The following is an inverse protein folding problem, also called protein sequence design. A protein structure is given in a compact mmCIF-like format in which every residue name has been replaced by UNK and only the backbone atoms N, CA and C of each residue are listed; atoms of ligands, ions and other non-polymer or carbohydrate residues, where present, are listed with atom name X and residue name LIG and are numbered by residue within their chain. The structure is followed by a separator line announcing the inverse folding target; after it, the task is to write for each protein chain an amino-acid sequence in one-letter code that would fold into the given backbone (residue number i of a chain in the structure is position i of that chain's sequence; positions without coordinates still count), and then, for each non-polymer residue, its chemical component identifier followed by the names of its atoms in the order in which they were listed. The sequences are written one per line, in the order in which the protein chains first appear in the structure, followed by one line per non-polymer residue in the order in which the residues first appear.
data_IF_434803279665
#
_entry.id   IF_434803279665
#
_cell.length_a   1.000
_cell.length_b   1.000
_cell.length_c   1.000
_cell.angle_alpha   90.00
_cell.angle_beta   90.00
_cell.angle_gamma   90.00
#
_symmetry.space_group_name_H-M   'P 1'
#
loop_
_entity.id
_entity.type
_entity.pdbx_description
1 polymer ?
#
# COMPACT_ATOMS: atom_id res chain seq x y z
N UNK A 1 5.47 -20.03 -1.79
CA UNK A 1 4.98 -19.08 -0.99
C UNK A 1 6.01 -18.14 -0.76
N UNK A 2 6.18 -16.87 -1.11
CA UNK A 2 6.65 -15.78 -1.22
C UNK A 2 6.36 -15.08 0.09
N UNK A 3 6.97 -14.61 1.36
CA UNK A 3 7.13 -13.39 2.32
C UNK A 3 7.72 -12.40 1.80
N UNK A 4 6.66 -11.49 1.24
CA UNK A 4 7.33 -10.41 1.11
C UNK A 4 7.85 -9.35 2.29
N UNK A 5 7.40 -9.77 3.24
CA UNK A 5 7.42 -8.71 4.27
C UNK A 5 8.65 -9.57 4.87
N UNK A 6 9.00 -10.56 5.37
CA UNK A 6 10.48 -11.22 5.61
C UNK A 6 11.44 -11.19 4.51
N UNK A 7 11.17 -11.42 3.24
CA UNK A 7 12.05 -11.08 2.56
C UNK A 7 12.72 -9.59 2.06
N UNK A 8 11.91 -8.57 2.75
CA UNK A 8 12.44 -7.12 2.74
C UNK A 8 12.71 -6.84 4.06
N UNK A 9 12.51 -7.66 4.88
CA UNK A 9 13.37 -7.27 5.91
C UNK A 9 14.65 -8.19 5.80
N UNK A 10 14.96 -9.28 5.13
CA UNK A 10 16.01 -9.30 5.27
C UNK A 10 17.05 -8.71 4.28
N UNK A 11 16.00 -8.30 3.06
CA UNK A 11 16.71 -6.94 2.03
C UNK A 11 17.71 -5.99 2.95
N UNK A 12 17.05 -5.55 3.71
CA UNK A 12 17.73 -4.58 4.11
C UNK A 12 18.27 -4.20 5.67
N UNK A 13 18.25 -5.38 6.24
CA UNK A 13 19.54 -6.07 6.83
C UNK A 13 20.72 -6.45 6.43
N UNK A 14 20.52 -6.57 4.87
CA UNK A 14 21.96 -6.94 4.32
C UNK A 14 23.27 -5.95 4.80
N UNK A 15 24.50 -6.61 5.04
CA UNK A 15 25.55 -5.62 4.76
C UNK A 15 25.58 -4.78 3.75
N UNK A 16 25.92 -3.46 4.30
CA UNK A 16 26.16 -2.67 3.39
C UNK A 16 24.72 -2.28 2.42
N UNK A 17 23.84 -2.47 2.58
CA UNK A 17 22.85 -2.34 2.46
C UNK A 17 22.09 -0.86 2.15
N UNK A 18 23.00 -0.04 2.46
CA UNK A 18 23.19 1.54 2.22
C UNK A 18 21.58 2.11 2.66
N UNK A 19 21.07 1.79 3.68
CA UNK A 19 19.88 2.14 4.03
C UNK A 19 19.51 2.13 5.75
N UNK A 20 19.31 2.91 6.17
CA UNK A 20 18.59 2.30 7.55
C UNK A 20 17.23 2.84 7.71
N UNK A 21 17.01 1.75 9.28
CA UNK A 21 15.64 1.51 9.36
C UNK A 21 15.33 2.27 10.31
N UNK A 22 14.13 3.48 10.54
CA UNK A 22 14.09 3.87 11.03
C UNK A 22 12.61 3.75 12.21
N UNK A 23 11.72 3.00 12.27
CA UNK A 23 10.64 2.63 12.79
C UNK A 23 10.84 0.98 12.32
N UNK A 24 10.58 0.39 13.65
CA UNK A 24 10.28 -1.13 13.42
C UNK A 24 9.16 -1.58 14.45
N UNK A 25 7.98 -2.04 13.79
CA UNK A 25 7.08 -2.72 14.79
C UNK A 25 6.48 -3.61 13.76
N UNK A 26 7.00 -5.03 14.23
CA UNK A 26 7.03 -6.20 13.61
C UNK A 26 6.21 -6.83 15.04
N UNK A 27 5.00 -7.58 14.67
CA UNK A 27 4.14 -8.99 15.43
C UNK A 27 3.68 -9.98 14.89
N UNK A 28 4.42 -11.28 14.72
CA UNK A 28 3.76 -12.04 14.17
C UNK A 28 2.77 -12.90 15.05
N UNK A 29 1.64 -13.59 14.33
CA UNK A 29 0.76 -14.73 14.95
C UNK A 29 0.74 -15.62 14.28
N UNK A 30 -0.30 -16.63 14.67
CA UNK A 30 -0.14 -17.26 13.77
C UNK A 30 -2.62 -17.80 14.23
N UNK A 31 -3.27 -16.85 13.39
CA UNK A 31 -4.52 -16.91 12.67
C UNK A 31 -4.65 -18.19 11.46
N UNK A 32 -6.09 -17.80 11.61
CA UNK A 32 -6.82 -18.46 10.81
C UNK A 32 -7.71 -17.86 10.27
N UNK A 33 -7.68 -16.87 9.23
CA UNK A 33 -8.94 -16.13 9.23
C UNK A 33 -10.00 -16.77 8.03
N UNK A 34 -11.02 -16.21 7.83
CA UNK A 34 -12.02 -16.77 7.05
C UNK A 34 -11.95 -16.30 5.42
N UNK A 35 -11.11 -14.81 5.11
CA UNK A 35 -11.12 -13.93 4.31
C UNK A 35 -12.09 -13.55 3.44
N UNK A 36 -13.26 -13.56 4.48
CA UNK A 36 -14.86 -13.47 3.61
C UNK A 36 -14.91 -12.22 3.32
N UNK A 37 -14.09 -11.20 3.43
CA UNK A 37 -14.06 -9.34 2.94
C UNK A 37 -13.10 -9.48 1.43
N UNK A 38 -12.32 -10.44 1.09
CA UNK A 38 -11.92 -10.71 -0.10
C UNK A 38 -12.98 -11.10 -1.60
N UNK A 39 -13.75 -10.86 -1.63
CA UNK A 39 -14.80 -11.05 -2.33
C UNK A 39 -14.89 -12.07 -3.65
N UNK A 40 -13.29 -11.06 -4.68
CA UNK A 40 -12.79 -11.54 -5.52
C UNK A 40 -11.64 -12.60 -5.76
N UNK A 41 -11.73 -13.10 -4.34
CA UNK A 41 -10.34 -14.09 -4.00
C UNK A 41 -9.32 -13.47 -3.47
N UNK A 42 -8.45 -14.06 -2.44
CA UNK A 42 -6.83 -14.25 -2.30
C UNK A 42 -6.13 -15.11 -2.54
N UNK A 43 -4.78 -14.91 -2.70
CA UNK A 43 -4.08 -15.94 -2.62
C UNK A 43 -3.14 -16.67 -1.94
N UNK A 44 -2.87 -17.70 -1.63
CA UNK A 44 -2.42 -18.85 -0.38
C UNK A 44 -1.34 -17.88 0.24
N UNK A 45 -0.59 -17.00 -0.71
CA UNK A 45 0.84 -16.28 -0.40
C UNK A 45 0.35 -15.24 0.39
N UNK A 46 -0.93 -14.46 0.05
CA UNK A 46 -1.61 -13.18 0.95
C UNK A 46 -1.94 -14.16 2.28
N UNK A 47 -2.77 -14.97 1.72
CA UNK A 47 -3.27 -15.34 3.41
C UNK A 47 -2.23 -15.87 4.34
N UNK A 48 -1.19 -16.06 3.74
CA UNK A 48 0.12 -17.03 4.54
C UNK A 48 0.10 -15.39 5.39
N UNK A 49 0.71 -14.42 4.75
CA UNK A 49 0.60 -13.16 5.02
C UNK A 49 0.05 -12.21 6.08
N UNK A 50 -1.54 -12.56 5.91
CA UNK A 50 -2.69 -11.97 7.04
C UNK A 50 -3.18 -12.88 8.22
N UNK A 51 -2.46 -14.10 7.76
CA UNK A 51 -2.74 -15.35 8.99
C UNK A 51 -0.79 -15.36 10.07
N UNK A 52 -0.02 -14.61 9.46
CA UNK A 52 1.10 -14.71 10.05
C UNK A 52 1.75 -13.12 10.92
N UNK A 53 1.24 -12.29 10.17
CA UNK A 53 1.55 -10.75 10.72
C UNK A 53 0.02 -10.27 11.23
N UNK A 54 0.28 -10.03 12.36
CA UNK A 54 -0.63 -9.02 13.70
C UNK A 54 -0.32 -7.34 13.37
N UNK A 55 0.77 -7.17 13.54
CA UNK A 55 1.20 -5.89 12.83
C UNK A 55 2.49 -6.40 12.11
N UNK A 56 3.07 -5.34 10.96
CA UNK A 56 3.75 -5.32 10.10
C UNK A 56 4.01 -3.80 9.48
N UNK A 57 4.92 -3.28 10.58
CA UNK A 57 5.01 -1.20 10.40
C UNK A 57 6.75 -1.39 10.21
N UNK A 58 6.94 -1.03 9.44
CA UNK A 58 8.45 -0.58 8.89
C UNK A 58 8.79 0.56 7.94
N UNK A 59 9.67 1.14 8.10
CA UNK A 59 10.09 2.23 7.86
C UNK A 59 11.73 2.57 7.76
N UNK A 60 12.41 2.96 6.81
CA UNK A 60 13.43 3.29 6.26
C UNK A 60 14.45 4.49 5.27
N UNK A 61 15.24 5.00 5.69
CA UNK A 61 15.98 6.13 4.50
C UNK A 61 16.96 5.43 4.24
N UNK A 62 17.52 6.21 2.80
CA UNK A 62 18.67 5.73 2.36
C UNK A 62 20.07 6.54 3.04
N UNK A 63 21.00 6.48 2.12
CA UNK A 63 22.27 6.88 2.83
C UNK A 63 22.00 8.45 2.30
N UNK A 64 21.36 9.12 1.48
CA UNK A 64 21.43 10.21 1.58
C UNK A 64 20.59 11.03 2.72
N UNK A 65 19.62 10.18 3.39
CA UNK A 65 19.26 10.63 4.18
C UNK A 65 17.35 10.75 4.28
N UNK A 66 17.27 10.53 2.80
CA UNK A 66 15.58 10.79 2.68
C UNK A 66 14.86 9.50 2.54
N UNK A 67 13.56 9.55 3.81
CA UNK A 67 12.79 8.16 3.55
C UNK A 67 12.22 7.42 2.03
N UNK A 68 12.73 6.14 1.94
CA UNK A 68 13.11 5.35 0.84
C UNK A 68 11.25 4.58 0.85
N UNK A 69 11.17 4.10 1.79
CA UNK A 69 10.09 3.03 1.86
C UNK A 69 9.83 3.13 3.36
N UNK A 70 8.34 2.74 3.14
CA UNK A 70 7.27 2.75 4.06
C UNK A 70 6.24 1.67 3.91
N UNK A 71 5.95 1.08 5.42
CA UNK A 71 4.94 -0.24 4.85
C UNK A 71 4.58 -0.12 6.19
N UNK A 72 3.03 0.14 6.06
CA UNK A 72 2.16 -0.56 7.79
C UNK A 72 0.98 -1.09 7.22
N UNK A 73 1.08 -2.19 7.49
CA UNK A 73 0.37 -3.15 6.61
C UNK A 73 -1.34 -3.34 8.21
N UNK A 74 -2.38 -2.99 7.29
CA UNK A 74 -3.39 -3.59 7.73
C UNK A 74 -3.83 -5.32 8.42
N UNK A 75 -3.96 -5.19 9.19
CA UNK A 75 -3.98 -6.63 9.47
C UNK A 75 -6.03 -7.10 9.26
N UNK A 76 -5.39 -8.45 9.10
CA UNK A 76 -7.10 -9.17 8.46
C UNK A 76 -8.38 -8.33 9.61
N UNK A 77 -7.88 -8.21 10.84
CA UNK A 77 -9.09 -8.27 12.26
C UNK A 77 -9.26 -6.93 11.59
N UNK A 78 -8.64 -6.09 11.37
CA UNK A 78 -8.97 -4.10 11.70
C UNK A 78 -9.15 -3.56 10.22
N UNK A 79 -9.04 -4.58 9.33
CA UNK A 79 -9.72 -3.66 7.65
C UNK A 79 -11.35 -3.58 7.88
N UNK A 80 -12.53 -4.15 8.78
CA UNK A 80 -13.53 -3.63 8.94
C UNK A 80 -13.56 -2.46 9.88
N UNK A 81 -12.65 -2.34 10.41
CA UNK A 81 -13.09 -1.12 11.33
C UNK A 81 -12.11 0.05 10.63
N UNK A 82 -10.99 -0.17 9.78
CA UNK A 82 -10.42 0.93 9.28
C UNK A 82 -11.60 1.74 8.03
N UNK A 83 -12.06 0.47 7.66
CA UNK A 83 -13.24 0.93 6.56
C UNK A 83 -14.07 1.38 6.96
N UNK A 84 -14.99 1.16 8.42
CA UNK A 84 -16.20 1.97 9.05
C UNK A 84 -15.57 3.24 9.34
N UNK A 85 -14.57 3.89 9.67
CA UNK A 85 -13.84 4.93 10.14
C UNK A 85 -13.75 6.00 9.17
N UNK A 86 -13.33 5.31 7.58
CA UNK A 86 -13.74 6.18 6.16
C UNK A 86 -14.86 6.28 5.82
N UNK A 87 -15.90 5.25 5.72
CA UNK A 87 -17.31 5.27 5.73
C UNK A 87 -18.11 6.55 7.19
N UNK A 88 -17.45 6.64 8.07
CA UNK A 88 -17.75 8.12 8.90
C UNK A 88 -17.02 9.55 8.51
N UNK A 89 -15.87 9.50 7.82
CA UNK A 89 -14.99 10.57 7.59
C UNK A 89 -16.19 11.07 5.89
N UNK A 90 -16.65 10.01 5.31
CA UNK A 90 -16.75 10.19 4.13
C UNK A 90 -18.64 11.09 4.22
N UNK A 91 -19.08 10.27 5.33
CA UNK A 91 -20.74 11.03 5.76
C UNK A 91 -20.38 12.40 6.07
N UNK A 92 -19.59 12.39 7.02
CA UNK A 92 -19.01 13.71 7.56
C UNK A 92 -18.83 15.18 6.80
N UNK A 93 -18.17 14.62 5.95
CA UNK A 93 -17.42 15.83 5.14
C UNK A 93 -19.01 16.22 4.10
N UNK A 94 -18.94 18.31 4.23
CA UNK A 94 -19.64 19.17 3.73
C UNK A 94 -19.51 18.57 2.02
N UNK A 95 -20.81 18.70 1.79
CA UNK A 95 -21.09 18.08 0.71
C UNK A 95 -21.42 19.90 -0.07
N UNK A 96 -21.35 19.37 -1.85
CA UNK A 96 -21.05 20.53 -2.89
C UNK A 96 -20.44 21.36 -2.70
N UNK A 97 -18.86 20.80 -2.56
CA UNK A 97 -17.77 21.61 -2.36
C UNK A 97 -16.69 21.64 -3.77
N UNK A 98 -17.09 20.42 -4.66
CA UNK A 98 -16.49 20.02 -5.57
C UNK A 98 -17.27 19.16 -6.54
N UNK A 99 -17.40 19.45 -8.29
CA UNK A 99 -18.03 18.57 -8.78
C UNK A 99 -17.30 17.02 -8.27
N UNK A 100 -18.24 16.31 -8.61
CA UNK A 100 -17.82 14.62 -9.08
C UNK A 100 -17.57 14.07 -7.06
N UNK A 101 -17.86 15.42 -6.34
CA UNK A 101 -17.57 14.87 -4.55
C UNK A 101 -18.40 13.97 -4.19
N UNK A 102 -19.74 13.66 -4.79
CA UNK A 102 -20.47 12.35 -4.25
C UNK A 102 -19.90 11.07 -4.76
N UNK A 103 -19.28 10.79 -6.36
CA UNK A 103 -18.43 9.65 -6.56
C UNK A 103 -17.64 9.64 -5.89
N UNK A 104 -16.73 10.14 -5.12
CA UNK A 104 -15.51 10.20 -4.57
C UNK A 104 -15.77 9.61 -2.95
N UNK A 105 -16.98 10.10 -2.44
CA UNK A 105 -17.48 9.71 -1.10
C UNK A 105 -18.22 8.12 -1.36
N UNK A 106 -18.89 7.68 -2.53
CA UNK A 106 -19.41 6.56 -2.80
C UNK A 106 -18.57 5.39 -3.03
N UNK A 107 -17.18 5.95 -3.85
CA UNK A 107 -16.33 5.37 -3.50
C UNK A 107 -15.47 4.62 -2.18
N UNK A 108 -15.42 5.86 -1.73
CA UNK A 108 -14.85 5.51 -0.09
C UNK A 108 -15.79 4.29 0.81
N UNK A 109 -17.23 3.93 0.31
CA UNK A 109 -17.92 2.92 0.95
C UNK A 109 -17.61 1.77 0.50
N UNK A 110 -16.15 1.57 -0.45
CA UNK A 110 -15.87 0.18 -1.31
C UNK A 110 -14.22 -0.16 -1.14
N UNK A 111 -14.02 0.57 -0.59
CA UNK A 111 -12.44 0.70 -0.36
C UNK A 111 -11.99 0.51 0.91
N UNK A 112 -11.20 -0.28 0.97
CA UNK A 112 -11.06 -1.14 2.59
C UNK A 112 -9.31 -0.92 2.72
N UNK A 113 -8.72 0.19 3.26
CA UNK A 113 -7.37 -0.13 3.40
C UNK A 113 -6.95 -1.46 3.83
N UNK A 114 -5.40 -1.61 3.05
CA UNK A 114 -4.82 -2.81 3.35
C UNK A 114 -3.24 -2.63 3.46
N UNK A 115 -3.12 -0.99 2.79
CA UNK A 115 -1.54 -0.49 3.34
C UNK A 115 -1.82 1.72 3.82
N UNK A 116 -1.24 1.96 4.92
CA UNK A 116 -1.71 3.12 5.37
C UNK A 116 -0.32 3.72 4.91
N UNK A 117 -0.29 4.82 4.63
CA UNK A 117 0.80 5.85 4.55
C UNK A 117 1.23 6.65 5.88
N UNK A 118 2.65 7.48 6.01
CA UNK A 118 2.43 8.11 7.43
C UNK A 118 1.45 9.36 7.08
N UNK A 119 1.50 10.05 5.80
CA UNK A 119 0.67 11.38 5.70
C UNK A 119 -0.76 11.34 5.81
N UNK A 120 -1.03 9.81 5.58
CA UNK A 120 -3.02 9.53 6.05
C UNK A 120 -3.33 8.81 4.68
N UNK A 121 -2.56 8.28 3.35
CA UNK A 121 -3.08 8.08 2.24
C UNK A 121 -2.91 6.81 2.68
N UNK A 122 -3.80 5.79 1.70
CA UNK A 122 -3.90 4.14 1.88
C UNK A 122 -3.73 3.52 0.29
N UNK A 123 -3.15 2.43 0.01
CA UNK A 123 -3.69 1.37 -0.35
C UNK A 123 -4.84 0.67 -0.36
N UNK A 124 -5.94 0.99 -1.15
CA UNK A 124 -6.88 0.33 -0.68
C UNK A 124 -7.32 -0.66 -1.69
N UNK A 125 -8.01 -2.15 -1.41
CA UNK A 125 -8.85 -3.12 -1.67
C UNK A 125 -10.41 -2.26 -2.08
N UNK A 126 -10.82 -2.52 -3.47
CA UNK A 126 -11.96 -1.95 -3.85
C UNK A 126 -12.83 -3.20 -3.86
N UNK A 127 -14.18 -3.79 -3.22
CA UNK A 127 -14.68 -4.35 -2.71
C UNK A 127 -15.64 -4.96 -4.47
N UNK A 128 -15.84 -4.04 -5.42
CA UNK A 128 -16.53 -4.19 -6.45
C UNK A 128 -15.72 -5.04 -7.32
N UNK A 129 -14.38 -4.75 -7.59
CA UNK A 129 -13.70 -5.54 -8.38
C UNK A 129 -12.16 -6.06 -8.36
N UNK A 130 -12.14 -6.35 -6.45
CA UNK A 130 -10.92 -7.03 -6.36
C UNK A 130 -9.24 -5.98 -6.66
N UNK A 131 -9.42 -4.92 -7.64
CA UNK A 131 -8.26 -4.37 -7.96
C UNK A 131 -7.78 -3.42 -6.82
N UNK A 132 -6.96 -2.74 -6.49
CA UNK A 132 -5.48 -1.75 -5.44
C UNK A 132 -6.01 -0.50 -6.18
N UNK A 133 -6.45 0.31 -5.71
CA UNK A 133 -6.74 1.92 -5.44
C UNK A 133 -5.81 2.69 -4.68
N UNK A 134 -5.59 4.10 -4.95
CA UNK A 134 -4.63 4.99 -4.15
C UNK A 134 -6.09 6.09 -3.50
N UNK A 135 -6.19 6.25 -2.38
CA UNK A 135 -6.76 6.69 -1.58
C UNK A 135 -5.90 7.71 -1.08
N UNK A 136 -6.58 9.04 -1.32
CA UNK A 136 -5.88 10.30 -0.95
C UNK A 136 -6.48 11.15 0.58
N UNK A 137 -6.00 11.35 1.67
CA UNK A 137 -6.58 11.75 2.47
C UNK A 137 -6.99 12.93 2.28
N UNK A 138 -6.33 13.91 1.55
CA UNK A 138 -6.52 15.24 1.06
C UNK A 138 -7.30 15.48 -0.23
N UNK A 139 -8.26 14.63 -0.65
CA UNK A 139 -8.79 14.35 -2.46
C UNK A 139 -9.38 16.04 -2.47
N UNK A 140 -9.82 16.56 -1.32
CA UNK A 140 -10.71 18.08 -1.45
C UNK A 140 -10.14 19.20 -1.29
N UNK A 141 -9.13 19.24 -1.38
CA UNK A 141 -7.96 20.21 -0.22
C UNK A 141 -7.47 21.33 -1.85
N UNK A 142 -6.92 20.24 -2.46
CA UNK A 142 -6.49 21.35 -4.30
C UNK A 142 -7.50 20.77 -5.34
N UNK A 143 -8.50 20.04 -4.92
CA UNK A 143 -9.04 19.59 -6.01
C UNK A 143 -9.06 17.62 -6.18
N UNK A 144 -9.72 16.89 -7.26
CA UNK A 144 -9.53 15.70 -6.62
C UNK A 144 -8.98 15.10 -7.76
N UNK A 145 -7.54 14.67 -7.14
CA UNK A 145 -6.14 14.55 -7.42
C UNK A 145 -6.29 13.06 -7.14
N UNK A 146 -5.69 12.19 -8.40
CA UNK A 146 -5.77 10.92 -7.48
C UNK A 146 -6.12 9.79 -7.34
N UNK A 147 -7.71 10.74 -6.95
CA UNK A 147 -8.80 9.69 -7.10
C UNK A 147 -8.71 8.49 -8.17
N UNK A 148 -9.08 7.31 -7.09
CA UNK A 148 -9.59 5.88 -8.11
C UNK A 148 -8.40 5.63 -9.20
N UNK A 149 -6.64 6.30 -8.70
CA UNK A 149 -5.91 5.71 -9.43
C UNK A 149 -5.56 4.22 -9.15
N UNK A 150 -5.35 3.34 -10.42
CA UNK A 150 -5.09 2.38 -9.95
C UNK A 150 -3.52 1.57 -9.80
N UNK A 151 -3.78 0.95 -8.53
CA UNK A 151 -2.47 0.81 -7.85
C UNK A 151 -1.97 -0.53 -8.32
N UNK A 152 -2.59 -2.16 -8.26
CA UNK A 152 -2.86 -2.87 -9.19
C UNK A 152 -4.25 -3.63 -9.55
N UNK A 153 -3.46 -4.59 -10.38
CA UNK A 153 -4.91 -5.38 -10.70
C UNK A 153 -5.80 -6.40 -9.29
N UNK A 154 -4.17 -6.43 -8.27
CA UNK A 154 -4.53 -7.43 -7.28
C UNK A 154 -3.91 -6.79 -5.92
N UNK A 155 -4.18 -7.89 -4.97
CA UNK A 155 -3.01 -7.33 -3.71
C UNK A 155 -1.70 -8.34 -4.18
N UNK A 156 -1.93 -9.43 -4.67
CA UNK A 156 -0.51 -10.39 -5.37
C UNK A 156 0.20 -9.27 -6.44
N UNK A 157 -0.45 -8.84 -6.97
CA UNK A 157 0.39 -7.46 -8.28
C UNK A 157 0.83 -6.72 -7.70
N UNK A 158 0.37 -6.41 -6.81
CA UNK A 158 0.92 -5.10 -5.94
C UNK A 158 2.02 -5.57 -4.83
N UNK A 159 2.19 -6.61 -4.56
CA UNK A 159 3.09 -6.95 -3.18
C UNK A 159 4.19 -7.43 -4.60
N UNK A 160 4.22 -8.40 -5.51
CA UNK A 160 5.27 -8.78 -6.22
C UNK A 160 5.80 -7.79 -7.32
N UNK A 161 4.85 -6.38 -7.67
CA UNK A 161 5.22 -5.23 -8.50
C UNK A 161 6.30 -4.56 -7.33
N UNK A 162 5.59 -4.20 -6.04
CA UNK A 162 6.08 -3.32 -5.41
C UNK A 162 7.22 -3.39 -4.33
N UNK A 163 7.24 -4.93 -4.20
CA UNK A 163 8.51 -5.30 -3.57
C UNK A 163 9.68 -5.06 -4.45
N UNK A 164 9.59 -5.36 -5.33
CA UNK A 164 10.60 -4.95 -6.83
C UNK A 164 11.49 -4.05 -6.46
N UNK A 165 11.32 -2.53 -6.00
CA UNK A 165 11.46 -1.63 -5.45
C UNK A 165 11.16 -1.34 -4.19
N UNK A 166 11.19 -2.05 -3.44
CA UNK A 166 11.89 -2.64 -1.75
C UNK A 166 10.42 -1.80 -1.43
N UNK A 167 9.03 -1.77 -1.54
CA UNK A 167 7.76 -0.86 -0.74
C UNK A 167 8.17 0.10 -1.01
N UNK A 168 8.97 1.15 -1.87
CA UNK A 168 8.85 2.07 -2.53
C UNK A 168 7.51 3.32 -1.93
N UNK A 169 8.21 4.22 -0.78
CA UNK A 169 7.09 5.06 -0.92
C UNK A 169 7.52 6.62 -1.84
N UNK A 170 6.74 6.81 -3.25
CA UNK A 170 7.05 7.77 -3.96
C UNK A 170 6.08 8.95 -3.81
N UNK A 171 6.69 10.46 -3.78
CA UNK A 171 6.10 11.82 -3.43
C UNK A 171 4.53 11.78 -4.24
N UNK A 172 4.49 11.40 -5.53
CA UNK A 172 3.61 11.47 -6.23
C UNK A 172 2.98 10.39 -7.27
N UNK A 173 1.99 9.48 -6.14
CA UNK A 173 2.05 8.43 -7.32
C UNK A 173 1.44 8.44 -8.90
N UNK A 174 0.55 9.47 -9.60
CA UNK A 174 0.79 9.85 -10.94
C UNK A 174 1.99 9.49 -12.10
N UNK A 175 3.34 9.56 -10.93
CA UNK A 175 4.76 9.52 -11.68
C UNK A 175 4.75 8.30 -12.06
N UNK A 176 4.23 7.24 -10.62
CA UNK A 176 4.80 6.31 -10.41
C UNK A 176 3.94 5.22 -10.92
N UNK A 177 2.34 5.26 -11.71
CA UNK A 177 1.56 4.40 -11.55
C UNK A 177 1.45 4.58 -13.25
N UNK A 178 0.47 3.83 -14.03
CA UNK A 178 -0.18 4.14 -15.40
C UNK A 178 -1.79 3.12 -15.06
N UNK A 179 -2.40 3.38 -15.99
CA UNK A 179 -3.76 3.11 -16.25
C UNK A 179 -4.07 1.55 -15.68
N UNK A 180 -2.79 0.45 -15.43
CA UNK A 180 -2.72 -1.00 -15.07
C UNK A 180 -2.37 -1.38 -13.48
N UNK A 181 -1.99 -0.14 -12.99
CA UNK A 181 -0.99 0.03 -11.76
C UNK A 181 0.42 0.50 -11.60
N UNK A 182 1.03 0.44 -10.91
CA UNK A 182 2.26 0.60 -10.47
C UNK A 182 3.03 0.24 -12.07
N UNK A 183 4.00 1.65 -12.66
CA UNK A 183 5.18 1.27 -14.00
C UNK A 183 6.56 1.32 -13.34
N UNK A 184 7.17 0.01 -13.55
CA UNK A 184 8.86 0.14 -12.98
C UNK A 184 9.52 0.57 -14.18
N UNK A 185 8.86 0.96 -15.70
CA UNK A 185 9.39 1.61 -16.23
C UNK A 185 9.66 3.51 -16.10
N UNK A 186 9.01 3.91 -15.07
CA UNK A 186 8.61 5.13 -14.75
C UNK A 186 10.05 5.58 -13.99
N UNK A 187 10.35 6.91 -13.96
CA UNK A 187 11.84 7.41 -13.98
C UNK A 187 11.86 7.62 -12.17
N UNK A 188 10.90 7.82 -12.07
CA UNK A 188 10.60 7.87 -10.82
C UNK A 188 11.36 6.39 -9.55
N UNK A 189 10.88 5.42 -10.19
CA UNK A 189 11.72 3.91 -9.60
C UNK A 189 13.30 3.69 -10.14
N UNK A 190 14.25 4.60 -10.86
CA UNK A 190 15.47 4.66 -11.20
C UNK A 190 16.40 4.42 -10.03
N UNK A 191 16.29 5.20 -9.16
CA UNK A 191 17.50 5.60 -7.68
C UNK A 191 17.12 4.00 -6.96
N UNK A 192 15.79 3.44 -6.80
CA UNK A 192 15.56 2.31 -6.20
C UNK A 192 15.23 1.07 -7.19
N UNK A 193 15.69 0.73 -8.27
CA UNK A 193 16.25 -0.13 -9.36
C UNK A 193 17.79 0.16 -9.23
N UNK A 194 18.37 0.74 -9.03
CA UNK A 194 19.83 0.86 -9.05
C UNK A 194 20.34 0.71 -7.78
N UNK A 195 19.92 0.68 -7.03
CA UNK A 195 20.26 -0.06 -5.12
C UNK A 195 20.11 -0.93 -5.11
N UNK A 196 19.27 -2.16 -5.97
CA UNK A 196 19.18 -3.57 -5.96
C UNK A 196 19.61 -4.71 -7.61
N UNK A 197 19.50 -3.61 -8.37
CA UNK A 197 19.82 -4.42 -9.63
C UNK A 197 21.59 -5.29 -9.82
N UNK A 198 22.30 -4.80 -8.89
CA UNK A 198 23.55 -5.50 -8.03
C UNK A 198 23.16 -6.93 -7.38
N UNK A 199 22.24 -7.55 -7.75
CA UNK A 199 22.41 -8.98 -7.60
C UNK A 199 23.35 -9.39 -9.15
N UNK A 200 24.47 -9.84 -8.75
CA UNK A 200 25.35 -10.23 -9.56
C UNK A 200 24.57 -11.75 -10.31
N UNK A 201 24.58 -11.89 -11.37
CA UNK A 201 25.01 -13.16 -11.99
C UNK A 201 26.14 -13.84 -11.38
#
# INVERSE_FOLDING_TARGET
MTDYFMELENRLNRENSGVTILDSRIVQCESEHRFDLFVFGISEEMKHIYNHYKQFLLSWKGDAGRLQGYVDFVPYEQLQKEHELWCEIAKDMETGLIEEQDTVVEDFTHWYPIFRFANGDAFCYDDRNGRIVFLDHEVFDEGINLHGLTIAESIDTLLETWSRVLFADIYDWYEGACEYGIDLSKPVYEGYLQLFGKCSE
#
